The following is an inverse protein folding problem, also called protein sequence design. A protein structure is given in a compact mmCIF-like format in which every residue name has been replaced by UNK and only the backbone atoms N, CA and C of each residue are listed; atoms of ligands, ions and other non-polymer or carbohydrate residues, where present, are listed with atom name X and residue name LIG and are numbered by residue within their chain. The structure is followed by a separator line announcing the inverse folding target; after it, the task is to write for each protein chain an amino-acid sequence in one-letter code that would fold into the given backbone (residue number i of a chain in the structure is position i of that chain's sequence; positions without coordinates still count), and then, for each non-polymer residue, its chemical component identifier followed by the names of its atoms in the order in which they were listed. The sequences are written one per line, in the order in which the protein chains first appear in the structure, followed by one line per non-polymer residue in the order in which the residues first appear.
data_IF_608577242324
#
_entry.id   IF_608577242324
#
_cell.length_a   1.000
_cell.length_b   1.000
_cell.length_c   1.000
_cell.angle_alpha   90.00
_cell.angle_beta   90.00
_cell.angle_gamma   90.00
#
_symmetry.space_group_name_H-M   'P 1'
#
loop_
_entity.id
_entity.type
_entity.pdbx_description
1 polymer ?
#
# COMPACT_ATOMS: atom_id res chain seq x y z
N UNK A 1 -27.74 2.38 3.55
CA UNK A 1 -27.96 2.76 4.99
C UNK A 1 -28.80 2.30 5.81
N UNK A 2 -29.99 2.55 5.34
CA UNK A 2 -31.54 2.31 5.69
C UNK A 2 -31.37 0.93 6.09
N UNK A 3 -31.14 0.02 5.47
CA UNK A 3 -31.30 -1.66 5.71
C UNK A 3 -30.12 -1.52 7.62
N UNK A 4 -28.93 -0.88 7.48
CA UNK A 4 -28.17 -0.78 8.93
C UNK A 4 -29.00 -0.19 9.58
N UNK A 5 -29.88 0.72 9.21
CA UNK A 5 -30.49 1.30 10.61
C UNK A 5 -31.31 0.45 10.94
N UNK A 6 -32.57 -0.39 10.37
CA UNK A 6 -33.19 -1.28 10.52
C UNK A 6 -32.60 -2.43 10.93
N UNK A 7 -31.82 -3.20 10.76
CA UNK A 7 -30.71 -4.43 11.92
C UNK A 7 -30.17 -4.14 12.58
N UNK A 8 -30.20 -2.25 12.89
CA UNK A 8 -29.69 -1.67 14.40
C UNK A 8 -30.72 -1.39 15.32
N UNK A 9 -32.09 -1.71 15.23
CA UNK A 9 -33.80 -1.54 15.36
C UNK A 9 -33.44 -2.78 15.99
N UNK A 10 -33.41 -4.18 14.94
CA UNK A 10 -33.47 -5.31 15.10
C UNK A 10 -32.46 -6.32 15.88
N UNK A 11 -30.87 -6.07 15.37
CA UNK A 11 -29.98 -6.62 16.48
C UNK A 11 -28.87 -5.70 17.68
N UNK A 12 -29.43 -4.58 17.16
CA UNK A 12 -28.63 -3.42 18.43
C UNK A 12 -27.74 -2.83 17.68
N UNK A 13 -27.43 -1.28 17.96
CA UNK A 13 -26.10 -0.37 17.22
C UNK A 13 -25.16 -0.55 17.84
N UNK A 14 -23.82 -0.66 16.48
CA UNK A 14 -22.73 -0.68 17.06
C UNK A 14 -22.34 -0.40 18.48
N UNK A 15 -21.23 -0.89 18.98
CA UNK A 15 -21.10 -0.45 20.62
C UNK A 15 -20.97 0.87 21.25
N UNK A 16 -20.40 1.78 20.20
CA UNK A 16 -19.53 3.04 20.40
C UNK A 16 -20.42 4.40 19.22
N UNK A 17 -21.72 3.25 19.25
CA UNK A 17 -22.51 4.39 18.72
C UNK A 17 -23.10 5.64 19.81
N UNK A 18 -22.59 6.96 18.88
CA UNK A 18 -23.03 7.90 19.86
C UNK A 18 -24.21 9.11 18.62
N UNK A 19 -24.93 9.85 18.56
CA UNK A 19 -25.60 10.66 17.55
C UNK A 19 -24.65 11.54 17.56
N UNK A 20 -24.45 12.60 18.69
CA UNK A 20 -23.66 13.56 18.95
C UNK A 20 -22.14 13.64 17.71
N UNK A 21 -21.81 12.66 18.21
CA UNK A 21 -20.27 12.44 17.54
C UNK A 21 -20.77 11.64 16.08
N UNK A 22 -21.64 11.19 15.77
CA UNK A 22 -21.76 10.53 14.07
C UNK A 22 -22.21 11.59 13.08
N UNK A 23 -23.36 12.58 14.04
CA UNK A 23 -23.84 13.34 13.12
C UNK A 23 -23.10 14.36 12.50
N UNK A 24 -21.62 14.55 13.64
CA UNK A 24 -20.46 15.36 12.94
C UNK A 24 -19.92 15.21 11.63
N UNK A 25 -20.09 13.99 11.19
CA UNK A 25 -19.50 13.52 10.23
C UNK A 25 -19.73 14.21 8.55
N UNK A 26 -19.00 14.57 7.71
CA UNK A 26 -19.57 15.19 6.63
C UNK A 26 -20.21 14.31 5.62
N UNK A 27 -20.33 13.70 5.65
CA UNK A 27 -20.96 12.02 5.00
C UNK A 27 -22.80 12.00 5.64
N UNK A 28 -22.47 12.01 6.75
CA UNK A 28 -23.97 11.78 7.74
C UNK A 28 -24.61 13.38 7.00
N UNK A 29 -23.90 14.31 7.29
CA UNK A 29 -24.81 15.69 6.75
C UNK A 29 -25.12 15.43 5.05
N UNK A 30 -25.02 14.88 4.41
CA UNK A 30 -25.08 14.58 2.85
C UNK A 30 -26.28 13.56 2.95
N UNK A 31 -26.60 12.81 3.66
CA UNK A 31 -27.62 11.54 3.72
C UNK A 31 -29.11 12.12 3.96
N UNK A 32 -29.62 11.53 3.22
CA UNK A 32 -31.31 12.07 3.08
C UNK A 32 -31.76 12.89 4.60
N UNK A 33 -32.31 13.68 4.52
CA UNK A 33 -33.01 13.86 6.09
C UNK A 33 -33.78 12.71 6.83
N UNK A 34 -34.54 12.41 5.72
CA UNK A 34 -35.15 11.16 6.58
C UNK A 34 -34.65 9.67 7.34
N UNK A 35 -33.61 9.53 6.43
CA UNK A 35 -32.95 8.53 6.82
C UNK A 35 -31.80 9.14 8.31
N UNK A 36 -31.51 10.22 8.24
CA UNK A 36 -30.56 11.04 9.61
C UNK A 36 -31.52 11.04 10.23
N UNK A 37 -32.94 11.33 10.51
CA UNK A 37 -33.66 10.69 11.46
C UNK A 37 -33.77 9.54 11.95
N UNK A 38 -34.08 8.58 10.85
CA UNK A 38 -34.05 6.59 11.34
C UNK A 38 -32.56 6.76 12.10
N UNK A 39 -31.71 7.01 11.63
CA UNK A 39 -30.37 6.60 11.71
C UNK A 39 -30.68 7.42 13.77
N UNK A 40 -30.81 8.51 14.12
CA UNK A 40 -30.87 9.09 15.10
C UNK A 40 -31.59 8.46 16.53
N UNK A 41 -32.92 7.53 15.81
CA UNK A 41 -34.03 6.93 16.58
C UNK A 41 -33.25 6.00 16.82
N UNK A 42 -32.74 4.63 15.51
CA UNK A 42 -32.62 3.76 16.10
C UNK A 42 -31.05 3.20 16.12
N UNK A 43 -30.22 4.64 15.92
CA UNK A 43 -29.19 3.95 15.80
C UNK A 43 -28.53 3.45 14.30
N UNK A 44 -27.19 2.69 14.24
CA UNK A 44 -27.11 2.13 12.85
C UNK A 44 -25.94 0.86 13.13
N UNK A 45 -26.37 -0.26 12.87
CA UNK A 45 -25.42 -1.22 12.68
C UNK A 45 -24.11 -1.32 12.18
N UNK A 46 -24.15 -0.70 11.13
CA UNK A 46 -22.43 -0.67 10.99
C UNK A 46 -22.13 1.01 11.14
N UNK A 47 -20.72 1.14 11.68
CA UNK A 47 -20.59 2.04 11.79
C UNK A 47 -19.97 3.11 10.50
N UNK A 48 -19.54 1.94 9.15
CA UNK A 48 -19.04 2.12 7.78
C UNK A 48 -19.56 1.06 7.17
N UNK A 49 -19.79 2.02 6.14
CA UNK A 49 -21.05 0.55 4.74
C UNK A 49 -19.99 0.74 3.96
N UNK A 50 -19.36 1.35 2.80
CA UNK A 50 -18.99 2.03 1.83
C UNK A 50 -17.85 2.03 2.06
N UNK A 51 -16.93 1.87 0.85
CA UNK A 51 -15.61 1.77 1.00
C UNK A 51 -15.01 1.60 -0.71
N UNK A 52 -14.37 1.71 -1.26
CA UNK A 52 -13.39 1.63 -2.53
C UNK A 52 -12.18 1.08 -2.06
N UNK A 53 -12.28 -0.31 -2.03
CA UNK A 53 -10.92 -1.61 -2.24
C UNK A 53 -9.86 -1.24 -3.17
N UNK A 54 -8.95 -1.91 -2.95
CA UNK A 54 -8.11 -2.21 -4.26
C UNK A 54 -7.97 -3.74 -4.24
N UNK A 55 -9.45 -3.82 -5.64
CA UNK A 55 -10.14 -5.10 -6.02
C UNK A 55 -9.13 -5.78 -7.02
N UNK A 56 -8.06 -6.09 -6.84
CA UNK A 56 -6.64 -6.38 -7.76
C UNK A 56 -7.32 -7.85 -8.34
N UNK A 57 -7.42 -8.99 -7.87
CA UNK A 57 -8.11 -10.64 -8.67
C UNK A 57 -9.26 -9.49 -9.44
N UNK A 58 -10.38 -9.31 -8.48
CA UNK A 58 -11.67 -9.12 -9.28
C UNK A 58 -11.65 -7.86 -10.40
N UNK A 59 -10.78 -7.11 -10.54
CA UNK A 59 -10.40 -6.62 -11.35
C UNK A 59 -10.11 -6.96 -12.78
N UNK A 60 -9.14 -8.39 -12.67
CA UNK A 60 -8.47 -8.54 -13.34
C UNK A 60 -9.42 -9.62 -14.20
N UNK A 61 -10.65 -10.02 -13.06
CA UNK A 61 -11.31 -11.08 -13.72
C UNK A 61 -12.48 -10.34 -14.80
N UNK A 62 -12.53 -8.94 -14.30
CA UNK A 62 -13.59 -8.40 -14.97
C UNK A 62 -13.19 -7.65 -15.93
N UNK A 63 -11.57 -7.81 -16.05
CA UNK A 63 -11.04 -6.82 -17.10
C UNK A 63 -11.73 -5.15 -16.99
N UNK A 64 -10.93 -4.45 -16.00
CA UNK A 64 -11.43 -3.49 -15.94
C UNK A 64 -10.15 -3.34 -14.81
N UNK A 65 -9.92 -1.44 -14.30
CA UNK A 65 -9.58 -1.22 -13.53
C UNK A 65 -9.34 -1.57 -11.92
N UNK A 66 -8.79 -1.66 -11.06
CA UNK A 66 -8.56 -1.60 -9.99
C UNK A 66 -9.03 -0.13 -9.17
N UNK A 67 -10.50 -0.22 -8.20
CA UNK A 67 -10.35 0.65 -7.77
C UNK A 67 -11.13 2.09 -8.91
N UNK A 68 -10.52 2.97 -7.85
CA UNK A 68 -10.85 4.71 -9.18
C UNK A 68 -9.29 5.19 -9.41
N UNK A 69 -8.35 3.81 -10.04
CA UNK A 69 -7.41 4.10 -10.75
C UNK A 69 -7.10 4.30 -12.12
N UNK A 70 -6.50 4.25 -12.77
CA UNK A 70 -6.38 4.17 -14.59
C UNK A 70 -5.30 3.10 -14.80
N UNK A 71 -5.08 2.55 -15.63
CA UNK A 71 -4.81 1.56 -16.21
C UNK A 71 -3.20 2.17 -15.62
N UNK A 72 -2.23 0.78 -14.95
CA UNK A 72 -1.03 0.75 -14.67
C UNK A 72 -0.30 1.97 -15.96
N UNK A 73 -0.18 0.57 -16.81
CA UNK A 73 0.46 0.81 -18.43
C UNK A 73 -0.81 -0.07 -19.05
N UNK A 74 -0.21 0.55 -20.29
CA UNK A 74 -0.96 0.30 -21.49
C UNK A 74 -0.53 -1.24 -21.95
N UNK A 75 0.67 -1.70 -21.75
CA UNK A 75 1.19 -2.73 -22.23
C UNK A 75 2.40 -3.20 -20.75
N UNK A 76 2.61 -4.70 -20.97
CA UNK A 76 3.97 -4.61 -20.20
C UNK A 76 4.32 -6.12 -20.47
N UNK A 77 5.78 -6.30 -20.24
CA UNK A 77 6.61 -7.56 -21.10
C UNK A 77 6.16 -8.86 -19.61
N UNK A 78 5.74 -9.73 -20.24
CA UNK A 78 5.92 -10.50 -19.40
C UNK A 78 6.82 -11.88 -19.60
N UNK A 79 7.66 -12.11 -19.05
CA UNK A 79 8.75 -13.14 -18.74
C UNK A 79 8.67 -14.67 -18.31
N UNK A 80 8.19 -15.48 -19.12
CA UNK A 80 8.17 -16.91 -19.53
C UNK A 80 9.37 -17.76 -19.47
N UNK A 81 9.77 -18.14 -18.24
CA UNK A 81 10.80 -19.23 -17.80
C UNK A 81 10.95 -20.67 -19.43
N UNK A 82 11.50 -20.60 -20.12
CA UNK A 82 11.42 -21.55 -21.09
C UNK A 82 12.48 -22.67 -20.34
N UNK A 83 11.81 -24.07 -20.98
CA UNK A 83 12.23 -25.09 -20.10
C UNK A 83 13.76 -25.54 -20.25
N UNK A 84 14.35 -25.98 -19.00
CA UNK A 84 16.03 -25.98 -18.75
C UNK A 84 16.79 -27.05 -19.98
N UNK A 85 17.43 -27.16 -20.75
CA UNK A 85 17.96 -27.52 -21.52
C UNK A 85 19.50 -27.78 -21.10
N UNK A 86 19.52 -27.20 -19.90
CA UNK A 86 21.36 -27.58 -19.19
C UNK A 86 21.89 -26.41 -20.01
N UNK A 87 21.85 -25.70 -20.39
CA UNK A 87 22.54 -24.49 -20.26
C UNK A 87 21.81 -22.71 -20.15
N UNK A 88 21.73 -22.59 -18.94
CA UNK A 88 21.26 -20.80 -18.50
C UNK A 88 19.81 -20.71 -18.38
N UNK A 89 19.43 -20.19 -17.35
CA UNK A 89 18.30 -19.63 -17.41
C UNK A 89 17.56 -18.47 -18.64
N UNK A 90 16.82 -19.32 -19.51
CA UNK A 90 16.62 -18.54 -20.50
C UNK A 90 15.56 -18.46 -20.24
N UNK A 91 14.90 -17.10 -20.65
CA UNK A 91 13.47 -16.52 -20.60
C UNK A 91 12.77 -16.05 -21.74
N UNK A 92 11.61 -16.31 -22.19
CA UNK A 92 11.38 -15.76 -23.44
C UNK A 92 10.63 -14.45 -22.60
N UNK A 93 10.21 -13.25 -23.81
CA UNK A 93 10.09 -12.13 -23.01
C UNK A 93 8.48 -12.07 -24.29
N UNK A 94 7.50 -11.51 -24.21
CA UNK A 94 5.91 -11.75 -24.55
C UNK A 94 5.46 -10.13 -23.84
N UNK A 95 5.18 -8.95 -25.25
CA UNK A 95 4.72 -8.46 -24.82
C UNK A 95 2.90 -8.11 -24.70
N UNK A 96 2.46 -8.05 -23.56
CA UNK A 96 1.23 -8.01 -23.26
C UNK A 96 -0.01 -6.70 -23.14
N UNK A 97 -0.60 -6.70 -24.03
CA UNK A 97 -1.57 -5.69 -24.10
C UNK A 97 -2.62 -5.63 -22.74
N UNK A 98 -2.74 -4.34 -22.43
CA UNK A 98 -4.27 -4.50 -21.58
C UNK A 98 -5.36 -4.30 -22.50
N UNK A 99 -6.33 -5.52 -22.26
CA UNK A 99 -7.41 -6.21 -23.25
C UNK A 99 -7.75 -5.33 -23.36
N UNK A 100 -8.63 -3.89 -22.91
CA UNK A 100 -8.93 -2.70 -23.78
C UNK A 100 -8.29 -2.69 -24.56
N UNK A 101 -6.99 -1.89 -24.37
CA UNK A 101 -6.08 -1.62 -25.51
C UNK A 101 -5.84 -2.52 -26.66
N UNK A 102 -5.51 -3.63 -26.66
CA UNK A 102 -5.86 -4.50 -27.23
C UNK A 102 -6.43 -5.11 -28.13
N UNK A 103 -8.25 -5.02 -27.73
CA UNK A 103 -9.13 -4.92 -28.76
C UNK A 103 -9.69 -3.70 -29.30
N UNK A 104 -9.46 -2.47 -28.96
CA UNK A 104 -10.01 -1.46 -29.46
C UNK A 104 -8.78 -0.84 -30.22
N UNK A 105 -7.38 -0.64 -30.08
CA UNK A 105 -6.00 0.13 -31.05
C UNK A 105 -5.21 -1.39 -31.28
N UNK A 106 -5.44 -2.52 -30.59
CA UNK A 106 -5.06 -3.40 -31.44
C UNK A 106 -2.58 -3.80 -30.93
N UNK A 107 -2.74 -2.27 -30.45
CA UNK A 107 -1.28 -1.56 -29.89
C UNK A 107 -1.09 -0.75 -29.60
N UNK A 108 -0.10 -0.62 -28.61
CA UNK A 108 -0.12 0.73 -27.52
C UNK A 108 0.52 2.04 -28.48
N UNK A 109 0.63 2.06 -29.51
CA UNK A 109 1.12 2.78 -30.98
C UNK A 109 0.42 4.15 -31.34
N UNK A 110 0.67 4.96 -31.20
CA UNK A 110 -0.49 6.44 -31.78
C UNK A 110 -1.88 6.05 -30.53
N UNK A 111 -1.96 5.87 -29.46
CA UNK A 111 -3.22 5.78 -29.05
C UNK A 111 -3.27 7.75 -28.51
N UNK A 112 -4.63 7.72 -29.01
CA UNK A 112 -5.32 8.92 -28.41
C UNK A 112 -5.20 9.54 -27.11
N UNK A 113 -5.17 10.69 -27.05
CA UNK A 113 -4.57 11.36 -25.95
C UNK A 113 -5.78 11.47 -24.65
N UNK A 114 -6.78 11.14 -24.26
CA UNK A 114 -8.05 10.14 -23.81
C UNK A 114 -7.47 8.93 -23.02
N UNK A 115 -6.28 8.29 -23.63
CA UNK A 115 -5.93 7.06 -22.76
C UNK A 115 -4.76 7.79 -22.07
N UNK A 116 -5.26 7.81 -20.88
CA UNK A 116 -4.33 7.87 -19.48
C UNK A 116 -3.99 6.97 -19.19
N UNK A 117 -2.87 6.95 -18.39
CA UNK A 117 -2.11 5.75 -17.51
C UNK A 117 -1.42 6.39 -16.17
N UNK A 118 -1.63 5.52 -14.78
CA UNK A 118 -0.64 5.59 -13.69
C UNK A 118 0.14 6.46 -13.51
N UNK A 119 1.36 6.82 -15.01
CA UNK A 119 1.93 7.80 -15.33
C UNK A 119 2.04 8.91 -15.89
N UNK A 120 0.95 9.15 -16.50
CA UNK A 120 0.84 10.43 -17.12
C UNK A 120 -0.30 10.92 -17.03
N UNK A 121 -1.21 10.58 -16.23
CA UNK A 121 -2.64 11.44 -15.50
C UNK A 121 -1.82 12.40 -14.73
N UNK A 122 -2.41 13.32 -14.79
CA UNK A 122 -1.79 14.73 -14.14
C UNK A 122 -2.61 14.63 -12.54
N UNK A 123 -1.23 14.58 -11.35
CA UNK A 123 -1.84 13.87 -10.06
C UNK A 123 -3.03 14.94 -9.53
N UNK A 124 -2.77 16.10 -9.56
CA UNK A 124 -3.58 17.39 -8.87
C UNK A 124 -5.02 16.77 -9.21
N UNK A 125 -5.49 15.98 -10.78
CA UNK A 125 -6.50 16.29 -11.36
C UNK A 125 -7.24 14.79 -10.40
N UNK A 126 -6.38 14.12 -10.35
CA UNK A 126 -6.62 12.76 -10.12
C UNK A 126 -6.89 12.34 -8.33
N UNK A 127 -6.42 13.40 -7.76
CA UNK A 127 -6.49 13.81 -6.15
C UNK A 127 -8.25 14.80 -6.32
N UNK A 128 -8.17 15.57 -7.19
CA UNK A 128 -9.65 16.18 -7.38
C UNK A 128 -10.61 15.41 -7.47
N UNK A 129 -10.44 14.39 -8.74
CA UNK A 129 -11.16 12.95 -9.19
C UNK A 129 -11.67 12.11 -7.90
N UNK A 130 -10.88 12.13 -7.18
CA UNK A 130 -11.23 11.29 -5.76
C UNK A 130 -11.85 11.78 -4.69
N UNK A 131 -11.63 13.20 -4.44
CA UNK A 131 -12.04 14.08 -4.08
C UNK A 131 -13.49 14.31 -3.76
N UNK A 132 -13.90 14.46 -5.14
CA UNK A 132 -15.64 14.55 -5.48
C UNK A 132 -16.27 12.85 -5.23
N UNK A 133 -15.43 11.49 -5.37
CA UNK A 133 -15.80 10.29 -5.24
C UNK A 133 -16.24 10.30 -3.28
N UNK A 134 -15.10 10.49 -2.86
CA UNK A 134 -15.39 10.53 -1.56
C UNK A 134 -16.44 11.43 -0.58
N UNK A 135 -16.85 12.20 -1.42
CA UNK A 135 -18.48 12.41 -0.60
C UNK A 135 -19.16 11.64 -0.47
N UNK A 136 -19.28 10.48 -1.35
CA UNK A 136 -20.56 9.58 -1.23
C UNK A 136 -19.39 8.18 -0.46
N UNK A 137 -18.56 8.38 -0.16
CA UNK A 137 -18.16 6.86 0.52
C UNK A 137 -17.58 7.41 1.93
N UNK A 138 -18.15 6.88 2.96
CA UNK A 138 -17.61 6.74 4.32
C UNK A 138 -16.59 5.98 4.67
N UNK A 139 -16.20 5.28 4.11
CA UNK A 139 -14.91 5.15 4.72
C UNK A 139 -13.78 5.35 3.59
N UNK A 140 -12.41 5.12 3.80
CA UNK A 140 -11.17 5.45 3.14
C UNK A 140 -11.81 5.02 1.71
N UNK A 141 -10.62 5.95 0.40
CA UNK A 141 -10.59 4.95 -0.72
C UNK A 141 -9.19 4.46 -0.68
N UNK A 142 -9.05 3.34 -1.54
CA UNK A 142 -7.74 3.32 -1.69
C UNK A 142 -6.89 3.73 -3.13
N UNK A 143 -6.38 4.84 -2.95
CA UNK A 143 -5.60 5.11 -4.47
C UNK A 143 -4.13 5.46 -4.42
N UNK A 144 -3.53 5.17 -5.14
CA UNK A 144 -2.34 5.39 -5.28
C UNK A 144 -2.21 6.44 -6.56
N UNK A 145 -1.34 7.89 -5.68
CA UNK A 145 -0.60 8.78 -6.80
C UNK A 145 0.76 7.95 -7.32
N UNK A 146 0.73 7.96 -8.81
CA UNK A 146 2.36 7.54 -9.17
C UNK A 146 2.80 8.72 -9.92
N UNK A 147 4.35 8.69 -9.50
CA UNK A 147 4.65 10.07 -9.70
C UNK A 147 6.07 9.91 -10.35
N UNK A 148 6.62 10.33 -11.27
CA UNK A 148 7.97 10.29 -12.14
C UNK A 148 8.79 10.49 -11.14
N UNK A 149 9.88 9.87 -11.19
CA UNK A 149 11.18 9.96 -10.05
C UNK A 149 11.88 11.17 -10.49
N UNK A 150 11.37 12.10 -10.96
CA UNK A 150 11.96 13.91 -10.92
C UNK A 150 11.21 14.29 -10.08
N UNK A 151 10.02 13.89 -9.44
CA UNK A 151 9.78 14.74 -8.73
C UNK A 151 9.99 15.36 -7.54
N UNK A 152 9.66 16.72 -7.05
CA UNK A 152 9.96 16.98 -5.62
C UNK A 152 9.35 17.14 -4.77
N UNK A 153 10.11 16.68 -3.33
CA UNK A 153 9.35 17.14 -2.25
C UNK A 153 8.39 18.10 -1.85
N UNK A 154 8.67 19.36 -2.45
CA UNK A 154 7.36 20.39 -2.24
C UNK A 154 6.01 19.76 -3.41
N UNK A 155 6.57 19.20 -4.34
CA UNK A 155 5.22 19.05 -5.37
C UNK A 155 4.34 17.87 -4.43
N UNK A 156 5.04 16.88 -4.04
CA UNK A 156 4.63 15.67 -2.81
C UNK A 156 3.78 16.41 -2.20
N UNK A 157 4.01 17.52 -1.14
CA UNK A 157 3.24 17.90 -0.32
C UNK A 157 2.43 18.73 -0.75
N UNK A 158 2.50 19.40 -1.90
CA UNK A 158 1.40 20.18 -2.55
C UNK A 158 -0.27 18.79 -2.76
N UNK A 159 0.64 18.16 -3.27
CA UNK A 159 -0.30 16.79 -3.72
C UNK A 159 -0.97 16.22 -1.82
N UNK A 160 -0.35 16.55 -1.05
CA UNK A 160 -1.13 15.69 0.16
C UNK A 160 -1.97 16.92 0.60
N UNK A 161 -1.70 18.32 0.25
CA UNK A 161 -2.53 19.36 1.06
C UNK A 161 -3.42 19.38 0.03
N UNK A 162 -3.46 19.05 -0.98
CA UNK A 162 -4.59 18.99 -2.16
C UNK A 162 -5.36 18.01 -1.90
N UNK A 163 -5.11 16.78 -1.48
CA UNK A 163 -5.86 15.53 -0.77
C UNK A 163 -7.00 16.15 0.59
N UNK A 164 -5.82 17.10 1.50
CA UNK A 164 -6.68 17.48 2.68
C UNK A 164 -7.78 18.27 2.00
N UNK A 165 -7.47 19.42 1.83
CA UNK A 165 -8.57 20.57 1.33
C UNK A 165 -9.93 19.95 0.53
N UNK A 166 -9.23 18.52 -0.14
CA UNK A 166 -10.53 17.86 -0.91
C UNK A 166 -11.52 17.06 -0.61
N UNK A 167 -10.60 17.13 1.20
CA UNK A 167 -11.25 16.55 2.11
C UNK A 167 -11.40 14.75 2.04
N UNK A 168 -10.03 14.28 1.30
CA UNK A 168 -10.09 13.13 1.32
C UNK A 168 -9.54 12.18 3.07
N UNK A 169 -9.73 10.91 2.82
CA UNK A 169 -9.66 10.41 4.45
C UNK A 169 -8.13 9.55 4.01
N UNK A 170 -7.30 9.57 2.69
CA UNK A 170 -6.40 8.92 2.63
C UNK A 170 -5.79 9.21 1.57
N UNK A 171 -4.36 9.02 0.96
CA UNK A 171 -3.62 8.86 0.07
C UNK A 171 -2.38 8.53 0.04
N UNK A 172 -2.09 7.73 -1.28
CA UNK A 172 -1.05 7.23 -1.42
C UNK A 172 -0.44 7.51 -2.14
N UNK A 173 1.13 7.75 -2.36
CA UNK A 173 1.86 8.46 -3.40
C UNK A 173 2.90 7.66 -3.41
N UNK A 174 3.56 7.70 -4.60
CA UNK A 174 4.13 6.70 -5.18
C UNK A 174 5.40 6.68 -6.43
N UNK A 175 6.41 7.22 -5.89
CA UNK A 175 7.61 7.91 -6.67
C UNK A 175 8.25 6.67 -7.38
N UNK A 176 8.70 6.54 -8.56
CA UNK A 176 9.11 5.76 -9.74
C UNK A 176 10.74 5.93 -8.95
N UNK A 177 11.08 4.57 -8.84
CA UNK A 177 12.64 4.61 -8.64
C UNK A 177 12.82 4.17 -6.77
N UNK A 178 11.86 4.56 -6.35
CA UNK A 178 11.75 4.49 -4.61
C UNK A 178 11.73 2.91 -4.09
N UNK A 179 11.39 2.12 -4.93
CA UNK A 179 11.69 0.63 -4.94
C UNK A 179 12.46 -0.37 -5.99
N UNK A 180 12.49 -1.04 -5.61
CA UNK A 180 12.84 -2.15 -7.00
C UNK A 180 11.72 -2.48 -7.59
N UNK A 181 11.17 -2.34 -8.84
CA UNK A 181 9.98 -2.65 -9.52
C UNK A 181 9.76 -3.80 -9.51
N UNK A 182 8.64 -4.41 -9.17
CA UNK A 182 8.49 -5.66 -9.67
C UNK A 182 7.34 -6.00 -11.13
N UNK A 183 7.06 -4.29 -11.56
CA UNK A 183 6.19 -3.97 -13.41
C UNK A 183 7.53 -3.51 -13.57
N UNK A 184 8.18 -3.52 -15.04
CA UNK A 184 8.88 -2.69 -15.78
C UNK A 184 8.38 -2.67 -16.92
N UNK A 185 7.82 -0.75 -16.97
CA UNK A 185 7.62 -0.69 -18.30
C UNK A 185 8.28 -0.14 -19.07
N UNK A 186 7.91 -0.73 -20.56
CA UNK A 186 9.07 -0.80 -21.85
C UNK A 186 9.51 0.38 -22.03
N UNK A 187 9.34 1.52 -21.46
CA UNK A 187 9.52 3.21 -21.76
C UNK A 187 11.20 3.06 -20.92
N UNK A 188 12.03 2.31 -20.72
CA UNK A 188 13.33 2.32 -20.60
C UNK A 188 14.12 1.33 -21.43
N UNK A 189 15.09 1.80 -21.98
CA UNK A 189 16.30 1.00 -22.96
C UNK A 189 16.97 1.39 -21.48
N UNK A 190 17.76 0.05 -21.38
CA UNK A 190 18.89 -0.18 -20.35
C UNK A 190 20.35 0.78 -20.57
N UNK A 191 19.89 1.98 -19.41
CA UNK A 191 20.98 2.65 -19.25
C UNK A 191 21.01 2.06 -17.76
N UNK A 192 21.88 1.36 -17.98
CA UNK A 192 22.57 0.67 -16.65
C UNK A 192 23.85 2.33 -16.21
N UNK A 193 22.61 2.71 -15.35
CA UNK A 193 23.82 3.80 -14.54
C UNK A 193 23.96 3.19 -13.50
N UNK A 194 24.96 3.07 -13.15
CA UNK A 194 25.61 3.12 -11.75
C UNK A 194 25.42 4.43 -10.94
N UNK A 195 24.74 3.56 -9.48
CA UNK A 195 24.10 4.37 -8.62
C UNK A 195 24.89 5.17 -7.94
N UNK A 196 24.81 7.22 -8.33
CA UNK A 196 25.62 8.08 -7.35
C UNK A 196 25.36 7.66 -5.73
N UNK A 197 26.29 7.10 -5.30
CA UNK A 197 26.33 7.44 -3.71
C UNK A 197 25.54 8.73 -3.26
N UNK A 198 24.24 8.86 -2.64
CA UNK A 198 23.71 10.53 -2.51
C UNK A 198 24.98 11.16 -1.91
N UNK A 199 24.97 12.21 -2.61
CA UNK A 199 25.84 13.89 -1.72
C UNK A 199 24.98 14.15 -0.64
N UNK A 200 25.03 13.77 0.20
CA UNK A 200 24.85 14.35 1.54
C UNK A 200 24.68 16.30 1.22
N UNK A 201 23.85 16.65 1.40
CA UNK A 201 23.82 18.23 1.43
C UNK A 201 24.18 18.52 2.94
N UNK A 202 25.23 18.95 3.11
CA UNK A 202 26.15 19.78 4.23
C UNK A 202 25.58 21.06 4.22
N UNK A 203 24.66 20.45 5.23
CA UNK A 203 24.30 22.09 5.82
C UNK A 203 23.04 21.53 6.64
N UNK A 204 23.10 21.14 7.74
CA UNK A 204 22.08 20.75 8.68
C UNK A 204 23.04 20.26 9.62
N UNK A 205 23.22 21.56 11.24
CA UNK A 205 24.21 21.00 11.94
C UNK A 205 24.18 20.15 12.51
N UNK A 206 24.74 18.80 12.45
CA UNK A 206 24.70 17.56 12.87
C UNK A 206 25.04 17.59 14.33
N UNK A 207 24.08 17.67 15.40
CA UNK A 207 24.37 16.98 16.83
C UNK A 207 25.18 15.96 16.32
N UNK A 208 26.46 15.80 16.74
CA UNK A 208 27.08 14.46 16.87
C UNK A 208 26.26 13.20 17.28
N UNK A 209 26.39 12.49 15.96
CA UNK A 209 25.80 11.40 15.67
C UNK A 209 27.18 10.23 16.48
N UNK A 210 27.07 9.98 17.77
CA UNK A 210 27.73 8.31 17.73
C UNK A 210 27.03 7.40 16.54
N UNK A 211 27.97 6.85 16.24
CA UNK A 211 28.42 6.07 15.25
C UNK A 211 27.99 4.80 16.16
N UNK A 212 26.77 4.49 16.10
CA UNK A 212 26.11 3.21 16.45
C UNK A 212 26.37 1.93 16.06
N UNK A 213 27.48 1.31 15.95
CA UNK A 213 27.69 0.09 15.08
C UNK A 213 27.14 -1.24 16.15
N UNK A 214 26.55 -1.57 15.39
CA UNK A 214 26.04 -2.72 15.97
C UNK A 214 26.99 -4.28 16.45
N UNK A 215 26.93 -4.01 17.90
CA UNK A 215 27.78 -5.07 18.64
C UNK A 215 27.70 -6.53 17.78
N UNK A 216 28.87 -7.31 17.91
CA UNK A 216 28.76 -8.49 17.33
C UNK A 216 27.70 -9.50 18.16
N UNK A 217 27.37 -10.40 17.18
CA UNK A 217 26.66 -11.82 18.14
C UNK A 217 27.04 -12.46 18.94
N UNK A 218 27.32 -13.22 19.98
CA UNK A 218 28.00 -13.44 20.61
C UNK A 218 27.64 -15.12 20.00
N UNK A 219 28.57 -16.04 20.29
CA UNK A 219 28.36 -17.30 20.16
C UNK A 219 27.51 -18.15 20.69
N UNK A 220 26.93 -17.70 21.88
CA UNK A 220 25.96 -18.92 22.66
C UNK A 220 25.09 -17.37 23.23
N UNK A 221 24.01 -17.38 23.13
CA UNK A 221 22.71 -16.92 23.78
C UNK A 221 21.64 -17.23 24.79
N UNK A 222 21.15 -17.16 25.87
CA UNK A 222 20.53 -17.54 26.15
C UNK A 222 18.85 -16.69 25.83
N UNK A 223 17.59 -17.24 25.94
CA UNK A 223 16.43 -16.54 25.53
C UNK A 223 14.82 -17.49 26.12
N UNK A 224 14.02 -16.86 25.79
CA UNK A 224 12.53 -17.68 25.65
C UNK A 224 12.16 -17.70 24.62
N UNK A 225 11.08 -18.69 24.13
CA UNK A 225 10.01 -19.02 22.93
C UNK A 225 9.00 -18.72 23.35
N UNK A 226 8.11 -17.65 22.71
CA UNK A 226 6.46 -17.80 23.00
C UNK A 226 5.60 -18.33 21.67
N UNK A 227 5.05 -19.09 22.01
CA UNK A 227 4.26 -19.49 21.07
C UNK A 227 2.76 -18.78 20.71
N UNK A 228 1.98 -17.86 20.17
CA UNK A 228 1.35 -17.21 19.65
C UNK A 228 0.12 -17.56 18.70
N UNK A 229 -1.27 -17.88 18.78
CA UNK A 229 -2.04 -18.03 17.99
C UNK A 229 -2.34 -16.92 17.52
N UNK A 230 -2.13 -16.40 16.25
CA UNK A 230 -2.73 -15.28 15.25
C UNK A 230 -3.79 -15.94 14.05
N UNK A 231 -4.16 -14.99 12.83
CA UNK A 231 -5.15 -15.44 11.77
C UNK A 231 -4.10 -16.14 10.83
N UNK A 232 -3.18 -16.34 10.51
CA UNK A 232 -2.42 -16.74 9.70
C UNK A 232 -1.74 -18.08 10.52
N UNK A 233 -1.73 -18.00 11.71
CA UNK A 233 -1.62 -19.39 12.23
C UNK A 233 -0.84 -19.42 13.17
N UNK A 234 0.04 -20.40 13.77
CA UNK A 234 0.82 -20.44 14.96
C UNK A 234 1.92 -19.71 14.63
N UNK A 235 2.63 -18.27 15.36
CA UNK A 235 3.63 -17.00 15.47
C UNK A 235 4.09 -18.12 16.62
N UNK A 236 5.53 -18.56 16.67
CA UNK A 236 6.57 -18.73 17.48
C UNK A 236 7.50 -17.37 17.69
N UNK A 237 7.89 -16.95 18.88
CA UNK A 237 9.11 -15.58 18.80
C UNK A 237 9.80 -16.02 19.69
N UNK A 238 11.11 -16.26 19.52
CA UNK A 238 12.03 -16.63 20.65
C UNK A 238 12.81 -15.16 20.76
N UNK A 239 13.15 -14.48 21.62
CA UNK A 239 13.71 -13.36 22.33
C UNK A 239 14.94 -14.01 22.91
N UNK A 240 16.38 -13.65 22.54
CA UNK A 240 17.18 -13.97 23.24
C UNK A 240 18.09 -12.66 23.91
N UNK A 241 19.01 -12.84 24.97
CA UNK A 241 20.06 -12.12 25.36
C UNK A 241 20.75 -12.54 25.58
N UNK A 242 22.19 -11.21 25.83
CA UNK A 242 23.53 -11.56 25.69
C UNK A 242 23.98 -10.72 27.35
N UNK A 243 25.12 -10.95 27.55
CA UNK A 243 25.57 -10.44 28.69
C UNK A 243 25.43 -8.35 28.97
N UNK A 244 25.04 -8.20 27.88
CA UNK A 244 24.88 -6.21 27.67
C UNK A 244 23.23 -6.55 27.62
N UNK A 245 22.18 -7.66 28.00
CA UNK A 245 20.51 -7.62 27.55
C UNK A 245 20.10 -8.52 26.22
N UNK A 246 18.78 -7.70 25.86
CA UNK A 246 18.06 -8.13 24.93
C UNK A 246 19.47 -7.95 23.43
N UNK A 247 19.42 -8.78 22.88
CA UNK A 247 20.28 -9.05 21.53
C UNK A 247 19.70 -9.14 20.32
N UNK A 248 18.61 -9.96 20.23
CA UNK A 248 18.51 -10.50 19.00
C UNK A 248 16.38 -11.39 18.90
N UNK A 249 16.02 -11.08 18.57
CA UNK A 249 14.62 -12.40 17.92
C UNK A 249 14.58 -12.93 16.83
N UNK A 250 14.08 -14.34 17.43
CA UNK A 250 13.36 -14.52 15.71
C UNK A 250 12.04 -15.14 15.69
N UNK A 251 11.35 -15.19 14.61
CA UNK A 251 10.29 -15.55 14.43
C UNK A 251 9.74 -16.53 13.38
N UNK A 252 9.15 -17.62 13.49
CA UNK A 252 8.62 -18.39 12.81
C UNK A 252 7.09 -18.60 12.84
N UNK A 253 6.60 -18.45 11.25
CA UNK A 253 5.23 -18.48 11.50
C UNK A 253 4.72 -19.29 10.03
N UNK A 254 3.90 -20.16 9.71
CA UNK A 254 3.33 -20.73 8.82
C UNK A 254 4.48 -21.86 8.42
N UNK A 255 4.60 -21.83 6.89
CA UNK A 255 4.98 -22.72 6.38
C UNK A 255 6.31 -22.20 5.68
N UNK A 256 7.43 -22.69 5.73
CA UNK A 256 8.95 -22.29 5.20
C UNK A 256 8.49 -21.68 3.90
N UNK A 257 9.25 -20.43 3.73
CA UNK A 257 9.13 -19.76 1.91
C UNK A 257 7.65 -19.36 2.06
N UNK A 258 6.35 -19.21 3.19
CA UNK A 258 5.49 -18.19 2.54
C UNK A 258 5.73 -16.82 3.27
N UNK A 259 4.92 -16.04 2.45
CA UNK A 259 4.90 -14.70 2.50
C UNK A 259 4.73 -14.21 3.93
N UNK A 260 4.12 -15.12 4.71
CA UNK A 260 4.24 -14.33 6.22
C UNK A 260 5.00 -14.74 7.01
N UNK A 261 5.87 -15.87 6.69
CA UNK A 261 6.96 -16.07 7.05
C UNK A 261 8.20 -15.10 6.40
N UNK A 262 8.49 -14.71 5.61
CA UNK A 262 9.20 -14.23 4.79
C UNK A 262 9.59 -12.57 5.52
N UNK A 263 7.82 -12.26 5.54
CA UNK A 263 7.94 -10.80 6.45
C UNK A 263 8.46 -10.94 7.71
N UNK A 264 8.13 -11.46 8.31
CA UNK A 264 8.14 -11.94 10.05
C UNK A 264 9.80 -12.60 10.35
N UNK A 265 10.61 -12.86 9.45
CA UNK A 265 12.07 -13.10 9.74
C UNK A 265 12.55 -12.00 9.50
N UNK A 266 12.10 -10.93 7.69
CA UNK A 266 12.60 -9.49 7.90
C UNK A 266 12.69 -9.12 9.16
N UNK A 267 11.37 -8.56 9.83
CA UNK A 267 11.28 -8.01 10.83
C UNK A 267 12.15 -8.09 12.17
N UNK A 268 11.96 -9.43 12.38
CA UNK A 268 13.16 -10.01 13.54
C UNK A 268 14.48 -9.47 13.01
N UNK A 269 14.86 -10.06 12.32
CA UNK A 269 16.31 -9.30 11.44
C UNK A 269 16.62 -8.22 12.09
N UNK A 270 15.75 -7.27 11.55
CA UNK A 270 15.74 -5.33 11.67
C UNK A 270 15.67 -5.38 13.05
N UNK A 271 14.82 -5.77 14.07
CA UNK A 271 14.79 -5.74 15.28
C UNK A 271 16.11 -6.31 16.08
N UNK A 272 16.55 -7.33 15.61
CA UNK A 272 17.69 -7.84 16.08
C UNK A 272 19.07 -6.67 15.67
N UNK A 273 18.82 -6.62 14.84
CA UNK A 273 19.56 -5.49 13.99
C UNK A 273 19.98 -3.94 15.21
N UNK A 274 18.52 -3.51 15.57
CA UNK A 274 18.37 -2.18 16.32
C UNK A 274 18.35 -2.48 17.72
N UNK A 275 18.62 -4.04 18.09
CA UNK A 275 19.13 -4.01 20.01
C UNK A 275 20.62 -4.21 20.13
N UNK A 276 20.88 -4.63 19.35
CA UNK A 276 22.23 -4.87 18.92
C UNK A 276 22.89 -3.56 18.43
N UNK A 277 22.26 -2.80 17.97
CA UNK A 277 22.56 -1.03 17.91
C UNK A 277 22.70 -0.44 18.84
N UNK A 278 22.14 -0.61 19.99
CA UNK A 278 21.61 0.04 21.32
C UNK A 278 20.25 0.75 21.07
N UNK A 279 19.22 0.48 20.52
CA UNK A 279 17.99 1.77 19.89
C UNK A 279 16.73 0.47 20.77
#
# INVERSE_FOLDING_TARGET
YETSADLAEEKGRFPNYDWDGYSKSKFVKNLPKSLQKKIKLNGIRNCTITTVAPTGSGAIVSRVTSGVEPIFATSYKRRVKKNDDGYGKTFNEYKVYHPIIGKLFGSDKDLPDYVVTAHNIDPFFRVKMQGVIQKYIDSSISSTVNLAEEITSATVADIYMTAYDAGLKGITVYREGSREGILISDSKEDKKTSIPEPKLNQDLEVATQVEKSPRMRPAQTAGVTRRIRTGEGTLYITINEDENGLCEVFTTIGKAGGNAAAQSEAISRLISLALRSGL
#
